data_IF_508463646316
#
_entry.id   IF_508463646316
#
_cell.length_a   1.000
_cell.length_b   1.000
_cell.length_c   1.000
_cell.angle_alpha   90.00
_cell.angle_beta   90.00
_cell.angle_gamma   90.00
#
_symmetry.space_group_name_H-M   'P 1'
#
loop_
_entity.id
_entity.type
_entity.pdbx_description
1 polymer ?
#
# COMPACT_ATOMS: atom_id res chain seq x y z
N UNK A 1 -5.31 7.88 -5.45
CA UNK A 1 -4.26 9.01 -6.21
C UNK A 1 -5.01 10.14 -6.02
N UNK A 2 -4.35 10.86 -4.87
CA UNK A 2 -4.68 12.13 -5.19
C UNK A 2 -4.75 12.76 -6.19
N UNK A 3 -5.60 13.69 -6.67
CA UNK A 3 -5.86 14.38 -7.78
C UNK A 3 -4.98 15.63 -8.14
N UNK A 4 -4.57 16.31 -8.97
CA UNK A 4 -4.08 16.88 -9.70
C UNK A 4 -4.15 18.04 -8.51
N UNK A 5 -3.14 18.61 -7.63
CA UNK A 5 -3.17 19.90 -6.94
C UNK A 5 -2.18 20.68 -6.60
N UNK A 6 -2.49 21.79 -6.97
CA UNK A 6 -1.63 23.09 -6.96
C UNK A 6 -0.26 23.07 -6.00
N UNK A 7 0.55 24.00 -6.38
CA UNK A 7 1.68 23.85 -4.92
C UNK A 7 0.95 24.42 -3.73
N UNK A 8 -0.12 25.15 -4.34
CA UNK A 8 -0.50 25.83 -2.67
C UNK A 8 -1.46 24.86 -2.34
N UNK A 9 -2.15 24.05 -2.91
CA UNK A 9 -3.01 22.95 -2.41
C UNK A 9 -2.09 21.97 -1.56
N UNK A 10 -0.77 21.54 -2.19
CA UNK A 10 -0.29 20.84 -1.59
C UNK A 10 0.63 20.78 -0.12
N UNK A 11 1.25 22.11 -0.08
CA UNK A 11 1.67 22.79 1.07
C UNK A 11 0.81 22.49 1.87
N UNK A 12 -0.41 23.34 1.94
CA UNK A 12 -1.65 23.13 2.70
C UNK A 12 -2.13 22.13 3.35
N UNK A 13 -1.67 20.73 2.34
CA UNK A 13 -2.05 19.71 2.59
C UNK A 13 -1.29 18.92 3.51
N UNK A 14 0.38 19.07 3.11
CA UNK A 14 1.52 19.03 3.78
C UNK A 14 1.46 19.75 5.58
N UNK A 15 1.06 20.49 5.64
CA UNK A 15 0.78 21.22 7.18
C UNK A 15 -0.44 21.06 8.03
N UNK A 16 -1.58 20.49 7.46
CA UNK A 16 -2.69 19.76 7.96
C UNK A 16 -2.07 18.38 8.33
N UNK A 17 -1.66 17.89 7.11
CA UNK A 17 -1.48 16.15 7.57
C UNK A 17 0.00 16.04 8.32
N UNK A 18 0.76 16.94 8.60
CA UNK A 18 2.03 16.59 9.44
C UNK A 18 1.50 16.96 11.24
N UNK A 19 0.79 17.47 11.02
CA UNK A 19 0.07 17.59 12.41
C UNK A 19 -0.60 15.88 13.08
N UNK A 20 -1.31 15.41 11.77
CA UNK A 20 -2.11 14.53 11.95
C UNK A 20 -1.39 13.35 12.02
N UNK A 21 -0.48 13.25 11.28
CA UNK A 21 0.48 11.94 11.18
C UNK A 21 1.59 11.61 12.67
N UNK A 22 2.08 13.15 12.88
CA UNK A 22 2.34 13.14 14.13
C UNK A 22 1.71 12.72 15.64
N UNK A 23 0.49 13.02 15.23
CA UNK A 23 -0.47 12.30 16.46
C UNK A 23 -0.50 10.67 16.39
N UNK A 24 -0.86 10.29 15.85
CA UNK A 24 -0.63 8.95 14.99
C UNK A 24 0.26 8.23 15.52
N UNK A 25 1.55 8.62 14.72
CA UNK A 25 2.74 8.18 15.20
C UNK A 25 3.30 7.95 16.28
N UNK A 26 3.18 9.44 17.39
CA UNK A 26 3.15 8.93 18.62
C UNK A 26 2.14 8.49 19.52
N UNK A 27 1.51 8.25 19.10
CA UNK A 27 0.19 7.31 19.51
C UNK A 27 0.13 5.69 19.44
N UNK A 28 0.37 5.60 18.64
CA UNK A 28 0.43 3.86 17.75
C UNK A 28 1.76 3.36 17.90
N UNK A 29 2.50 4.30 17.49
CA UNK A 29 3.56 3.62 17.37
C UNK A 29 5.10 3.27 18.18
N UNK A 30 4.66 4.60 19.18
CA UNK A 30 5.32 4.69 20.60
C UNK A 30 6.69 3.65 21.07
N UNK A 31 7.53 4.01 19.88
CA UNK A 31 9.20 3.47 19.77
C UNK A 31 8.84 2.12 20.27
N UNK A 32 7.90 1.56 19.87
CA UNK A 32 7.68 -0.20 19.70
C UNK A 32 8.13 -0.19 18.43
N UNK A 33 9.33 -1.53 18.31
CA UNK A 33 9.49 -1.95 16.97
C UNK A 33 8.56 -2.66 16.76
N UNK A 34 7.96 -2.21 15.68
CA UNK A 34 7.20 -3.27 14.31
C UNK A 34 7.44 -4.51 13.94
N UNK A 35 7.15 -5.63 14.44
CA UNK A 35 8.23 -6.94 13.48
C UNK A 35 6.18 -7.40 12.79
N UNK A 36 6.99 -7.21 11.52
CA UNK A 36 6.12 -7.89 10.43
C UNK A 36 6.69 -9.36 10.18
N UNK A 37 5.91 -10.34 9.57
CA UNK A 37 6.38 -11.35 8.76
C UNK A 37 6.03 -11.17 7.28
N UNK A 38 7.14 -11.52 6.32
CA UNK A 38 6.89 -11.56 5.22
C UNK A 38 7.08 -13.02 4.66
N UNK A 39 5.99 -13.39 4.31
CA UNK A 39 5.39 -14.92 4.00
C UNK A 39 4.78 -14.82 2.63
N UNK A 40 4.72 -16.07 1.09
CA UNK A 40 4.18 -16.10 0.21
C UNK A 40 4.25 -14.64 -0.48
N UNK A 41 3.69 -15.37 -1.92
CA UNK A 41 3.89 -13.98 -2.93
C UNK A 41 2.28 -14.15 -3.59
N UNK A 42 2.04 -13.02 -4.18
CA UNK A 42 0.63 -13.11 -4.54
C UNK A 42 0.69 -11.79 -5.83
N UNK A 43 -0.32 -11.99 -6.51
CA UNK A 43 -0.59 -11.16 -7.87
C UNK A 43 -2.11 -10.00 -7.72
N UNK A 44 -1.50 -8.83 -7.99
CA UNK A 44 -2.66 -7.26 -8.11
C UNK A 44 -3.40 -8.19 -9.10
N UNK A 45 -3.05 -8.49 -10.29
CA UNK A 45 -4.40 -9.02 -11.26
C UNK A 45 -4.72 -10.37 -11.49
N UNK A 46 -5.74 -10.85 -11.46
CA UNK A 46 -6.39 -12.36 -11.37
C UNK A 46 -5.79 -13.04 -12.40
N UNK A 47 -4.46 -12.76 -13.22
CA UNK A 47 -4.29 -13.58 -14.18
C UNK A 47 -2.51 -13.71 -14.04
N UNK A 48 -2.34 -14.80 -13.87
CA UNK A 48 -0.80 -15.34 -13.75
C UNK A 48 0.02 -15.72 -14.76
N UNK A 49 -0.68 -15.71 -15.90
CA UNK A 49 0.11 -15.92 -17.04
C UNK A 49 0.06 -14.33 -17.92
N UNK A 50 0.16 -13.44 -17.43
CA UNK A 50 -0.14 -12.07 -17.86
C UNK A 50 -0.11 -10.72 -16.34
N UNK A 51 0.69 -11.06 -15.94
CA UNK A 51 0.78 -10.09 -14.35
C UNK A 51 1.83 -8.74 -14.38
N UNK A 52 0.73 -8.20 -13.99
CA UNK A 52 1.46 -6.58 -13.99
C UNK A 52 2.29 -6.18 -12.92
N UNK A 53 1.92 -6.74 -11.64
CA UNK A 53 2.60 -6.49 -10.33
C UNK A 53 2.01 -7.80 -9.45
N UNK A 54 3.33 -8.50 -9.11
CA UNK A 54 3.98 -9.64 -7.95
C UNK A 54 4.19 -8.80 -6.67
N UNK A 55 3.77 -9.29 -5.96
CA UNK A 55 3.71 -8.73 -4.29
C UNK A 55 4.01 -9.83 -3.52
N UNK A 56 4.83 -9.47 -2.52
CA UNK A 56 4.67 -10.33 -0.76
C UNK A 56 3.82 -10.21 -0.38
N UNK A 57 3.08 -11.32 0.49
CA UNK A 57 2.29 -10.72 1.63
C UNK A 57 3.04 -10.53 2.95
N UNK A 58 2.37 -9.96 3.58
CA UNK A 58 2.80 -9.19 4.71
C UNK A 58 1.98 -9.91 5.99
N UNK A 59 2.18 -10.59 6.50
CA UNK A 59 1.47 -10.85 8.05
C UNK A 59 2.01 -9.56 9.28
N UNK A 60 0.92 -9.01 9.70
CA UNK A 60 1.13 -8.10 10.87
C UNK A 60 1.00 -8.97 12.29
N UNK A 61 1.87 -9.85 13.37
CA UNK A 61 1.00 -10.65 14.06
C UNK A 61 0.70 -9.36 15.57
N UNK A 62 1.03 -8.21 15.74
CA UNK A 62 1.43 -7.51 16.25
C UNK A 62 -0.09 -6.53 16.10
N UNK A 63 -0.54 -6.65 14.88
CA UNK A 63 -1.70 -5.37 14.41
C UNK A 63 -1.04 -4.39 14.13
N UNK A 64 0.06 -3.85 15.06
CA UNK A 64 0.59 -2.24 15.04
C UNK A 64 0.52 -1.60 13.77
N UNK A 65 0.76 -2.35 12.61
CA UNK A 65 1.28 -1.92 11.59
C UNK A 65 -0.16 -1.82 10.54
N UNK A 66 -0.94 -2.75 11.17
CA UNK A 66 -2.11 -2.62 10.38
C UNK A 66 -3.08 -1.34 10.65
N UNK A 67 -2.90 -1.42 12.11
CA UNK A 67 -3.78 -0.13 12.92
C UNK A 67 -3.45 1.19 12.57
N UNK A 68 -2.06 1.27 12.19
CA UNK A 68 -1.35 2.66 11.84
C UNK A 68 -1.28 2.81 10.59
N UNK A 69 -1.73 1.85 9.95
CA UNK A 69 -1.86 2.44 8.30
C UNK A 69 -3.38 2.30 8.05
N UNK A 70 -4.75 1.98 9.01
CA UNK A 70 -6.18 2.16 8.35
C UNK A 70 -6.04 3.32 9.54
N UNK A 71 -5.39 3.85 10.61
CA UNK A 71 -5.59 5.04 11.07
C UNK A 71 -5.31 6.55 10.54
N UNK A 72 -4.44 6.57 9.62
CA UNK A 72 -4.16 7.05 8.37
C UNK A 72 -4.90 7.05 7.17
N UNK A 73 -5.46 5.92 6.67
CA UNK A 73 -6.53 6.02 5.83
C UNK A 73 -7.79 6.68 6.24
N UNK A 74 -8.19 6.33 7.36
CA UNK A 74 -9.54 6.77 7.99
C UNK A 74 -9.55 8.17 8.49
N UNK A 75 -7.98 8.78 8.60
CA UNK A 75 -7.82 10.37 8.53
C UNK A 75 -8.17 10.81 7.06
N UNK A 76 -7.53 10.58 6.36
CA UNK A 76 -7.61 10.53 4.63
C UNK A 76 -8.78 10.27 3.94
N UNK A 77 -10.07 9.68 4.31
CA UNK A 77 -10.66 8.83 3.20
C UNK A 77 -12.04 9.81 2.80
N UNK A 78 -11.90 10.86 3.64
CA UNK A 78 -13.25 11.58 3.75
C UNK A 78 -12.92 13.21 3.08
N UNK A 79 -11.22 13.54 3.01
CA UNK A 79 -10.93 14.56 2.88
C UNK A 79 -10.86 15.16 1.27
N UNK A 80 -11.28 16.39 1.06
CA UNK A 80 -11.67 17.17 0.13
C UNK A 80 -11.10 16.45 -1.36
N UNK A 81 -9.43 15.93 -0.89
CA UNK A 81 -8.73 15.66 -1.88
C UNK A 81 -8.47 14.08 -2.35
N UNK A 82 -9.27 13.51 -1.61
CA UNK A 82 -9.19 11.77 -1.80
C UNK A 82 -10.43 11.18 -2.66
N UNK A 83 -10.11 10.83 -3.44
CA UNK A 83 -10.86 10.11 -4.52
C UNK A 83 -12.28 9.35 -4.10
N UNK A 84 -13.18 9.59 -4.26
CA UNK A 84 -14.59 9.20 -3.78
C UNK A 84 -14.45 7.45 -3.81
N UNK A 85 -13.67 7.07 -4.39
CA UNK A 85 -13.37 5.42 -5.35
C UNK A 85 -12.83 4.70 -3.80
N UNK A 86 -12.72 5.11 -2.80
CA UNK A 86 -11.73 4.49 -1.59
C UNK A 86 -12.69 4.27 -0.51
N UNK A 87 -13.67 3.34 -1.37
CA UNK A 87 -14.52 2.05 -0.43
C UNK A 87 -14.11 0.97 0.12
N UNK A 88 -13.06 0.79 0.56
CA UNK A 88 -12.43 0.07 1.12
C UNK A 88 -12.30 -0.09 2.40
N UNK A 89 -12.72 -1.43 3.19
CA UNK A 89 -12.60 -1.42 4.70
C UNK A 89 -11.59 -1.46 5.23
N UNK A 90 -10.17 -1.64 5.18
CA UNK A 90 -9.27 -1.93 5.25
C UNK A 90 -8.09 -1.71 3.93
N UNK A 91 -6.54 -0.74 4.11
CA UNK A 91 -5.90 -0.97 3.81
C UNK A 91 -4.84 -2.06 3.43
N UNK A 92 -4.97 -2.80 2.58
CA UNK A 92 -3.88 -4.08 2.25
C UNK A 92 -2.70 -3.81 2.04
N UNK A 93 -1.99 -4.18 2.95
CA UNK A 93 -0.45 -4.08 2.96
C UNK A 93 0.43 -5.48 2.31
N UNK A 94 1.09 -4.60 1.12
CA UNK A 94 2.30 -5.45 0.89
C UNK A 94 3.51 -5.22 0.22
N UNK A 95 4.35 -6.27 0.19
CA UNK A 95 5.80 -5.34 -0.38
C UNK A 95 5.76 -5.69 -2.33
N UNK A 96 6.11 -4.83 -2.81
CA UNK A 96 6.01 -5.14 -4.18
C UNK A 96 7.23 -5.74 -4.86
N UNK A 97 7.33 -6.81 -5.46
CA UNK A 97 8.24 -7.40 -5.64
C UNK A 97 9.27 -7.11 -7.09
N UNK A 98 7.72 -7.40 -8.36
CA UNK A 98 8.05 -7.44 -9.61
C UNK A 98 6.95 -6.37 -10.18
N UNK A 99 7.24 -5.85 -11.04
CA UNK A 99 6.32 -4.21 -11.84
C UNK A 99 6.31 -5.14 -13.55
N UNK A 100 5.78 -5.05 -14.41
CA UNK A 100 6.04 -5.40 -16.08
C UNK A 100 6.19 -4.08 -16.33
N UNK A 101 5.65 -2.76 -15.51
CA UNK A 101 6.18 -1.45 -16.05
C UNK A 101 6.37 -0.95 -15.46
N UNK A 102 7.34 0.18 -15.55
CA UNK A 102 8.40 1.45 -14.72
C UNK A 102 7.07 2.67 -15.03
N UNK A 103 7.03 3.27 -16.21
CA UNK A 103 6.07 4.12 -16.40
C UNK A 103 4.10 3.27 -16.93
N UNK A 104 3.38 3.70 -16.59
CA UNK A 104 2.14 3.81 -16.98
C UNK A 104 2.14 3.86 -18.43
N UNK A 105 2.70 4.62 -19.08
CA UNK A 105 2.70 5.13 -20.51
C UNK A 105 3.52 4.05 -21.37
N UNK A 106 4.36 3.32 -20.99
CA UNK A 106 4.71 2.22 -21.35
C UNK A 106 4.45 1.08 -20.63
N UNK A 107 2.46 0.77 -21.32
CA UNK A 107 2.52 -0.62 -21.20
C UNK A 107 3.41 -2.03 -22.25
N UNK A 108 4.03 -2.51 -21.06
CA UNK A 108 4.26 -3.56 -21.58
C UNK A 108 3.38 -4.20 -21.25
N UNK A 109 3.85 -6.06 -21.85
CA UNK A 109 3.20 -6.94 -21.94
C UNK A 109 3.26 -7.59 -20.72
N UNK A 110 2.43 -7.85 -20.01
CA UNK A 110 2.55 -8.50 -18.56
C UNK A 110 3.73 -9.77 -18.41
N UNK A 111 3.97 -10.00 -17.07
CA UNK A 111 5.02 -11.00 -16.56
C UNK A 111 4.10 -12.20 -16.55
N UNK A 112 4.54 -13.72 -17.14
CA UNK A 112 4.15 -14.93 -16.74
C UNK A 112 4.47 -15.19 -15.39
N UNK A 113 3.69 -15.48 -14.36
CA UNK A 113 4.48 -15.63 -12.83
C UNK A 113 3.52 -17.17 -12.47
N UNK A 114 3.22 -18.11 -13.43
CA UNK A 114 2.53 -18.99 -12.83
C UNK A 114 3.51 -20.04 -12.56
N UNK A 115 4.98 -19.96 -12.51
CA UNK A 115 6.00 -20.85 -12.27
C UNK A 115 6.55 -20.38 -11.01
N UNK A 116 6.23 -18.64 -10.73
CA UNK A 116 6.60 -18.33 -9.35
C UNK A 116 5.59 -18.69 -8.00
N UNK A 117 3.89 -19.03 -8.50
CA UNK A 117 2.75 -19.60 -7.56
C UNK A 117 3.13 -20.68 -7.18
N UNK A 118 2.99 -21.21 -8.42
CA UNK A 118 3.26 -23.04 -8.11
C UNK A 118 4.39 -23.59 -7.09
N UNK A 119 5.44 -22.35 -7.12
CA UNK A 119 6.71 -23.03 -6.17
C UNK A 119 6.23 -22.39 -4.76
N UNK A 120 5.54 -23.52 -3.88
CA UNK A 120 5.26 -23.46 -2.40
C UNK A 120 6.75 -23.16 -2.03
N UNK A 121 7.22 -22.18 -1.81
CA UNK A 121 8.30 -21.95 -1.09
C UNK A 121 7.76 -21.89 0.50
N UNK A 122 8.61 -22.75 0.78
CA UNK A 122 8.28 -23.27 2.21
C UNK A 122 9.71 -22.69 2.71
N UNK A 123 9.32 -22.43 4.15
CA UNK A 123 10.36 -21.91 4.76
C UNK A 123 10.62 -22.07 6.03
#
# INVERSE_FOLDING_TARGET
MLNLLSDVEKEKIKEEFSITLNRIIQTELKNNQIQIIVEGVDIMNNDPSNVDILYATVKDPSNILQNFVNSIFESFKYHAFANNKLQLDHVKIHISLMKSYFDRSLKSRGFDARYILEVKIKF
#
